data_IF_713466607357
#
_entry.id   IF_713466607357
#
_cell.length_a   1.000
_cell.length_b   1.000
_cell.length_c   1.000
_cell.angle_alpha   90.00
_cell.angle_beta   90.00
_cell.angle_gamma   90.00
#
_symmetry.space_group_name_H-M   'P 1'
#
loop_
_entity.id
_entity.type
_entity.pdbx_description
1 polymer ?
#
# COMPACT_ATOMS: atom_id res chain seq x y z
N UNK A 1 -28.10 -27.47 25.53
CA UNK A 1 -26.95 -27.88 26.22
C UNK A 1 -25.96 -27.50 26.70
N UNK A 2 -25.76 -27.96 27.71
CA UNK A 2 -24.96 -27.18 28.96
C UNK A 2 -23.48 -27.00 29.08
N UNK A 3 -22.77 -26.12 28.20
CA UNK A 3 -21.56 -26.58 28.03
C UNK A 3 -20.53 -26.56 29.16
N UNK A 4 -21.21 -25.55 30.71
CA UNK A 4 -20.41 -26.00 32.10
C UNK A 4 -20.45 -27.35 32.33
N UNK A 5 -21.15 -27.81 32.28
CA UNK A 5 -21.41 -29.36 32.52
C UNK A 5 -20.58 -30.23 31.87
N UNK A 6 -21.09 -29.81 30.94
CA UNK A 6 -20.01 -30.91 29.50
C UNK A 6 -18.41 -30.59 29.45
N UNK A 7 -18.11 -28.79 30.17
CA UNK A 7 -16.39 -28.99 30.70
C UNK A 7 -15.85 -29.36 31.70
N UNK A 8 -16.42 -29.79 32.93
CA UNK A 8 -16.23 -30.50 34.65
C UNK A 8 -16.78 -31.87 33.78
N UNK A 9 -17.58 -32.27 33.37
CA UNK A 9 -17.47 -33.70 33.23
C UNK A 9 -16.46 -34.34 32.56
N UNK A 10 -15.64 -33.65 31.46
CA UNK A 10 -14.70 -33.80 30.37
C UNK A 10 -12.92 -33.56 31.24
N UNK A 11 -13.00 -32.92 32.27
CA UNK A 11 -12.20 -32.21 32.08
C UNK A 11 -10.73 -32.23 31.86
N UNK A 12 -10.29 -33.51 31.55
CA UNK A 12 -8.94 -33.51 30.74
C UNK A 12 -8.87 -32.65 29.08
N UNK A 13 -10.00 -32.90 28.69
CA UNK A 13 -10.34 -32.50 27.34
C UNK A 13 -10.57 -30.86 27.23
N UNK A 14 -11.00 -30.49 28.34
CA UNK A 14 -10.97 -29.13 28.99
C UNK A 14 -9.61 -28.43 28.73
N UNK A 15 -8.60 -28.94 29.67
CA UNK A 15 -7.49 -28.67 30.25
C UNK A 15 -6.05 -28.63 28.92
N UNK A 16 -6.80 -29.70 28.16
CA UNK A 16 -5.65 -29.68 26.42
C UNK A 16 -6.52 -29.08 25.69
N UNK A 17 -7.43 -28.27 25.63
CA UNK A 17 -8.07 -26.80 24.67
C UNK A 17 -7.47 -25.68 25.00
N UNK A 18 -7.86 -25.49 26.57
CA UNK A 18 -6.85 -24.50 27.09
C UNK A 18 -5.69 -24.20 26.83
N UNK A 19 -5.12 -25.47 26.78
CA UNK A 19 -2.56 -25.60 26.77
C UNK A 19 -3.12 -25.34 25.36
N UNK A 20 -3.77 -26.01 24.63
CA UNK A 20 -3.47 -25.98 22.84
C UNK A 20 -3.61 -24.07 22.62
N UNK A 21 -4.90 -23.47 23.25
CA UNK A 21 -5.23 -22.44 23.30
C UNK A 21 -4.26 -21.42 23.89
N UNK A 22 -3.79 -21.63 24.80
CA UNK A 22 -2.38 -20.89 25.47
C UNK A 22 -1.17 -20.74 24.59
N UNK A 23 -0.57 -22.24 24.20
CA UNK A 23 0.22 -22.13 23.44
C UNK A 23 0.31 -21.51 21.95
N UNK A 24 -0.84 -21.70 21.74
CA UNK A 24 -1.16 -20.96 19.99
C UNK A 24 -1.49 -19.84 20.48
N UNK A 25 -2.05 -19.62 21.04
CA UNK A 25 -1.86 -17.66 21.39
C UNK A 25 -0.52 -17.16 21.39
N UNK A 26 0.02 -17.73 22.52
CA UNK A 26 1.50 -16.97 23.05
C UNK A 26 2.42 -17.44 22.15
N UNK A 27 2.45 -17.80 20.97
CA UNK A 27 3.05 -18.54 19.46
C UNK A 27 2.63 -17.24 18.64
N UNK A 28 1.80 -17.22 18.35
CA UNK A 28 0.70 -15.75 17.75
C UNK A 28 0.83 -14.93 18.07
N UNK A 29 1.36 -14.48 19.39
CA UNK A 29 1.63 -12.96 19.87
C UNK A 29 2.89 -12.61 19.88
N UNK A 30 3.89 -13.86 20.03
CA UNK A 30 5.25 -13.23 19.66
C UNK A 30 5.93 -13.50 18.07
N UNK A 31 4.93 -14.22 17.38
CA UNK A 31 5.36 -14.17 15.77
C UNK A 31 4.64 -12.91 14.64
N UNK A 32 3.58 -12.73 15.61
CA UNK A 32 2.73 -11.27 14.42
C UNK A 32 3.87 -10.56 14.66
N UNK A 33 4.21 -10.13 12.93
CA UNK A 33 5.06 -9.06 12.86
C UNK A 33 4.82 -7.63 13.74
N UNK A 34 5.24 -6.77 13.87
CA UNK A 34 4.75 -5.42 14.86
C UNK A 34 5.21 -4.78 13.32
N UNK A 35 3.97 -3.87 12.34
CA UNK A 35 4.36 -2.92 11.46
C UNK A 35 4.31 -1.49 12.45
N UNK A 36 5.43 -1.32 12.80
CA UNK A 36 5.12 0.77 13.61
C UNK A 36 4.61 1.22 12.70
N UNK A 37 4.94 1.56 11.51
CA UNK A 37 3.88 1.98 9.83
C UNK A 37 3.58 0.92 9.26
N UNK A 38 2.55 1.37 9.03
CA UNK A 38 1.69 -0.03 7.78
C UNK A 38 1.78 0.53 6.88
N UNK A 39 2.55 -0.23 5.80
CA UNK A 39 2.46 0.47 4.97
C UNK A 39 1.48 0.47 3.89
N UNK A 40 1.13 1.61 3.33
CA UNK A 40 0.67 2.55 2.59
C UNK A 40 0.85 2.51 1.35
N UNK A 41 -0.20 2.27 0.23
CA UNK A 41 0.37 2.59 -1.33
C UNK A 41 -0.32 4.02 -1.29
N UNK A 42 1.24 4.88 -1.94
CA UNK A 42 0.85 6.19 -1.95
C UNK A 42 0.58 5.94 -3.60
N UNK A 43 -0.24 6.76 -3.82
CA UNK A 43 -1.06 6.91 -5.22
C UNK A 43 -0.23 7.91 -6.58
N UNK A 44 1.16 7.97 -6.24
CA UNK A 44 1.78 8.75 -7.10
C UNK A 44 2.39 8.18 -8.08
N UNK A 45 2.47 8.35 -9.66
CA UNK A 45 3.07 8.12 -10.65
C UNK A 45 4.18 9.21 -10.53
N UNK A 46 5.69 9.26 -11.21
CA UNK A 46 6.26 10.14 -11.53
C UNK A 46 6.92 9.65 -12.90
N UNK A 47 6.79 10.68 -14.34
CA UNK A 47 6.89 10.53 -15.81
C UNK A 47 7.74 11.24 -15.77
N UNK A 48 9.17 10.70 -16.43
CA UNK A 48 10.43 11.10 -16.46
C UNK A 48 10.63 11.33 -18.47
N UNK A 49 10.44 12.21 -19.03
CA UNK A 49 10.42 12.23 -20.62
C UNK A 49 11.83 13.03 -20.70
N UNK A 50 12.83 12.42 -21.65
CA UNK A 50 13.96 13.39 -22.13
C UNK A 50 14.01 13.43 -23.34
N UNK A 51 14.00 14.97 -23.71
CA UNK A 51 14.19 15.71 -25.20
C UNK A 51 15.27 16.45 -25.34
N UNK A 52 16.72 15.89 -25.67
CA UNK A 52 17.87 16.51 -25.51
C UNK A 52 17.93 17.72 -26.61
N UNK A 53 18.35 18.70 -25.83
CA UNK A 53 19.23 19.76 -27.25
C UNK A 53 17.52 20.88 -27.75
N UNK A 54 16.40 20.75 -26.90
CA UNK A 54 15.17 21.43 -26.84
C UNK A 54 15.43 22.40 -25.83
N UNK A 55 14.66 23.46 -26.00
CA UNK A 55 14.50 24.66 -25.22
C UNK A 55 13.41 24.35 -23.46
N UNK A 56 13.62 24.64 -22.86
CA UNK A 56 12.49 24.83 -21.96
C UNK A 56 11.02 24.75 -22.42
N UNK A 57 10.51 25.77 -23.25
CA UNK A 57 9.56 26.70 -24.00
C UNK A 57 9.10 25.41 -24.77
N UNK A 58 10.10 24.70 -25.67
CA UNK A 58 10.20 23.63 -26.74
C UNK A 58 10.13 22.49 -25.99
N UNK A 59 10.28 21.69 -25.33
CA UNK A 59 9.81 20.69 -24.16
C UNK A 59 8.43 21.08 -23.67
N UNK A 60 7.79 21.78 -22.90
CA UNK A 60 7.01 21.90 -22.49
C UNK A 60 5.39 22.33 -23.34
N UNK A 61 5.59 22.60 -24.73
CA UNK A 61 4.98 23.01 -26.03
C UNK A 61 4.76 21.25 -26.70
N UNK A 62 5.87 20.71 -27.12
CA UNK A 62 6.00 19.12 -27.47
C UNK A 62 5.58 18.00 -26.60
N UNK A 63 6.02 17.90 -25.90
CA UNK A 63 6.49 17.10 -24.76
C UNK A 63 5.31 17.25 -23.91
N UNK A 64 5.35 18.03 -22.88
CA UNK A 64 4.65 18.37 -21.51
C UNK A 64 2.98 18.77 -21.75
N UNK A 65 2.25 19.16 -22.70
CA UNK A 65 1.53 19.61 -22.89
C UNK A 65 0.37 18.20 -23.63
N UNK A 66 0.77 17.64 -24.49
CA UNK A 66 0.60 16.32 -24.64
C UNK A 66 -0.04 15.23 -23.85
N UNK A 67 0.85 15.34 -22.62
CA UNK A 67 1.01 14.31 -22.11
C UNK A 67 0.49 14.84 -20.67
N UNK A 68 0.02 16.14 -20.87
CA UNK A 68 -0.83 17.02 -19.33
C UNK A 68 -2.03 16.72 -19.90
N UNK A 69 -3.02 16.98 -21.23
CA UNK A 69 -3.80 16.46 -21.98
C UNK A 69 -4.44 15.34 -21.46
N UNK A 70 -3.28 13.87 -22.28
CA UNK A 70 -3.92 12.63 -21.77
C UNK A 70 -3.89 12.33 -20.76
N UNK A 71 -3.35 12.55 -19.84
CA UNK A 71 -3.06 12.45 -18.21
C UNK A 71 -4.51 12.72 -17.57
N UNK A 72 -4.79 13.94 -17.61
CA UNK A 72 -6.09 14.82 -17.48
C UNK A 72 -7.73 14.22 -17.69
N UNK A 73 -7.50 13.31 -18.77
CA UNK A 73 -8.75 12.63 -19.14
C UNK A 73 -9.00 11.44 -18.60
N UNK A 74 -7.93 10.86 -17.15
CA UNK A 74 -8.10 9.54 -16.53
C UNK A 74 -9.10 9.94 -15.41
N UNK A 75 -10.26 9.38 -15.31
CA UNK A 75 -11.18 9.61 -14.13
C UNK A 75 -10.42 9.71 -12.81
N UNK A 76 -9.58 9.20 -12.39
CA UNK A 76 -8.83 8.87 -10.81
C UNK A 76 -7.89 9.76 -11.26
N UNK A 77 -7.29 10.92 -11.74
CA UNK A 77 -6.66 11.66 -11.27
C UNK A 77 -7.25 12.95 -9.92
N UNK A 78 -6.09 13.03 -9.19
CA UNK A 78 -6.43 14.00 -8.44
C UNK A 78 -6.17 15.65 -8.70
N UNK A 79 -4.40 15.30 -8.57
CA UNK A 79 -3.60 16.44 -9.16
C UNK A 79 -2.64 16.41 -10.28
N UNK A 80 -1.92 17.20 -11.13
CA UNK A 80 -0.84 17.12 -11.85
C UNK A 80 -0.15 17.85 -12.07
N UNK A 81 0.87 17.95 -11.62
CA UNK A 81 2.37 19.02 -11.37
C UNK A 81 3.17 18.41 -12.46
N UNK A 82 3.98 19.31 -13.15
CA UNK A 82 5.21 19.29 -14.59
C UNK A 82 5.82 20.10 -14.18
N UNK A 83 7.61 19.88 -14.36
CA UNK A 83 8.15 20.95 -14.38
C UNK A 83 8.92 20.72 -15.72
N UNK A 84 9.53 21.49 -16.88
CA UNK A 84 9.83 21.51 -17.47
C UNK A 84 11.58 22.47 -17.26
N UNK A 85 12.19 21.39 -17.87
CA UNK A 85 13.62 22.28 -18.12
C UNK A 85 13.97 22.07 -19.31
N UNK A 86 15.40 23.22 -19.51
CA UNK A 86 16.13 22.03 -21.02
C UNK A 86 16.72 21.41 -20.53
N UNK A 87 16.23 20.28 -22.30
CA UNK A 87 16.32 18.99 -22.53
C UNK A 87 15.24 17.69 -21.59
N UNK A 88 14.62 18.31 -20.60
CA UNK A 88 13.66 17.10 -20.26
C UNK A 88 12.30 17.80 -19.50
N UNK A 89 11.46 16.87 -19.43
CA UNK A 89 9.82 17.28 -18.75
C UNK A 89 10.04 15.91 -17.16
N UNK A 90 9.54 16.56 -16.28
CA UNK A 90 9.35 15.93 -15.06
C UNK A 90 7.94 16.16 -14.90
#
# INVERSE_FOLDING_TARGET
MNLARYSINTQIFTWIIILIALLGGTWGFLSVGRLEDPAFTIKQAVVVTGYPGASAEQVAREVSEPLETAIQQMEELDYLETINTPGQSL
#
